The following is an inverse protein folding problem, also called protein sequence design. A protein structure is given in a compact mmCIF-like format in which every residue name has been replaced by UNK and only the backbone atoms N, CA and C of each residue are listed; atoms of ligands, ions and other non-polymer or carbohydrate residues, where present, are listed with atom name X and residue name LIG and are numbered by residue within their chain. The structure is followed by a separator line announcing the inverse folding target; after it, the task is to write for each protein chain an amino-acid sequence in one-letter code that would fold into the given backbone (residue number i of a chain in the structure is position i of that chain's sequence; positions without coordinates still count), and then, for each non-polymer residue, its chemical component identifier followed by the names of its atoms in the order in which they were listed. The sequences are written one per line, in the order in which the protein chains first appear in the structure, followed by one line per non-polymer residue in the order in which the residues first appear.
data_IF_642343583646
#
_entry.id   IF_642343583646
#
_cell.length_a   1.000
_cell.length_b   1.000
_cell.length_c   1.000
_cell.angle_alpha   90.00
_cell.angle_beta   90.00
_cell.angle_gamma   90.00
#
_symmetry.space_group_name_H-M   'P 1'
#
loop_
_entity.id
_entity.type
_entity.pdbx_description
1 polymer ?
#
# COMPACT_ATOMS: atom_id res chain seq x y z
N UNK A 1 2.04 -16.32 10.34
CA UNK A 1 2.06 -16.76 9.24
C UNK A 1 1.08 -15.54 8.28
N UNK A 2 1.31 -15.11 7.10
CA UNK A 2 0.02 -14.63 6.37
C UNK A 2 -0.64 -14.84 5.76
N UNK A 3 -1.36 -14.56 5.37
CA UNK A 3 -2.60 -14.81 4.57
C UNK A 3 -2.68 -13.94 3.27
N UNK A 4 -2.65 -14.45 2.05
CA UNK A 4 -3.00 -13.77 1.07
C UNK A 4 -4.13 -14.40 0.37
N UNK A 5 -5.40 -13.74 -0.52
CA UNK A 5 -6.06 -14.33 -1.48
C UNK A 5 -6.93 -13.62 -2.02
N UNK A 6 -6.80 -14.28 -3.66
CA UNK A 6 -7.07 -13.64 -5.37
C UNK A 6 -8.25 -14.01 -5.51
N UNK A 7 -9.21 -12.92 -5.53
CA UNK A 7 -10.67 -13.15 -5.72
C UNK A 7 -10.68 -12.53 -7.41
N UNK A 8 -11.05 -13.07 -8.45
CA UNK A 8 -11.18 -12.72 -9.97
C UNK A 8 -12.69 -13.09 -10.20
N UNK A 9 -13.01 -11.59 -10.38
CA UNK A 9 -14.78 -11.88 -10.68
C UNK A 9 -14.68 -11.62 -12.67
N UNK A 10 -14.95 -12.24 -13.42
CA UNK A 10 -15.01 -12.41 -14.40
C UNK A 10 -16.38 -11.48 -15.38
N UNK A 11 -17.69 -11.79 -14.69
CA UNK A 11 -18.71 -11.38 -14.37
C UNK A 11 -19.15 -9.85 -14.37
N UNK A 12 -20.47 -9.91 -13.79
CA UNK A 12 -20.85 -8.51 -13.15
C UNK A 12 -20.72 -8.42 -11.94
N UNK A 13 -20.80 -7.34 -11.57
CA UNK A 13 -20.56 -6.98 -9.94
C UNK A 13 -21.26 -7.69 -9.03
N UNK A 14 -20.56 -8.41 -8.03
CA UNK A 14 -21.50 -9.62 -6.90
C UNK A 14 -20.91 -9.45 -5.38
N UNK A 15 -21.77 -9.98 -4.59
CA UNK A 15 -21.17 -10.56 -3.08
C UNK A 15 -20.66 -11.57 -3.36
N UNK A 16 -19.85 -12.42 -2.76
CA UNK A 16 -19.63 -13.45 -2.49
C UNK A 16 -19.30 -13.59 -0.67
N UNK A 17 -19.58 -15.05 -0.58
CA UNK A 17 -18.98 -15.63 0.49
C UNK A 17 -17.96 -16.33 0.69
N UNK A 18 -16.81 -16.15 1.12
CA UNK A 18 -15.59 -16.71 1.80
C UNK A 18 -15.47 -17.74 2.71
N UNK A 19 -15.36 -19.20 2.77
CA UNK A 19 -15.58 -19.94 3.66
C UNK A 19 -13.60 -20.23 4.06
N UNK A 20 -13.48 -20.23 5.11
CA UNK A 20 -12.06 -20.22 5.24
C UNK A 20 -11.85 -21.33 6.83
N UNK A 21 -13.00 -21.50 7.15
CA UNK A 21 -13.19 -21.98 8.75
C UNK A 21 -12.44 -23.34 8.97
N UNK A 22 -12.00 -23.90 7.64
CA UNK A 22 -11.09 -25.32 7.66
C UNK A 22 -9.77 -24.85 7.80
N UNK A 23 -9.45 -23.73 7.59
CA UNK A 23 -7.96 -23.34 7.19
C UNK A 23 -7.47 -23.51 8.69
N UNK A 24 -6.30 -23.99 8.48
CA UNK A 24 -5.33 -24.47 10.03
C UNK A 24 -5.09 -23.23 11.04
N UNK A 25 -5.54 -23.50 11.82
CA UNK A 25 -5.03 -22.52 13.21
C UNK A 25 -3.42 -22.49 13.24
N UNK A 26 -2.65 -21.48 13.72
CA UNK A 26 -1.31 -21.52 14.01
C UNK A 26 -0.75 -22.00 14.86
N UNK A 27 0.38 -22.76 14.75
CA UNK A 27 0.94 -22.90 16.14
C UNK A 27 0.77 -22.42 17.54
N UNK A 28 0.01 -21.14 17.69
CA UNK A 28 0.17 -20.58 19.06
C UNK A 28 -1.54 -20.71 19.14
N UNK A 29 -2.45 -21.66 18.84
CA UNK A 29 -3.46 -21.71 18.68
C UNK A 29 -4.17 -20.72 17.97
N UNK A 30 -4.36 -19.56 17.60
CA UNK A 30 -4.77 -18.50 17.18
C UNK A 30 -5.36 -18.66 15.26
N UNK A 31 -5.98 -18.29 14.92
CA UNK A 31 -6.88 -19.07 13.69
C UNK A 31 -6.33 -17.79 12.25
N UNK A 32 -5.82 -18.25 11.43
CA UNK A 32 -5.29 -18.53 10.57
C UNK A 32 -5.60 -16.56 10.01
N UNK A 33 -6.70 -16.18 10.14
CA UNK A 33 -6.80 -14.84 9.95
C UNK A 33 -7.38 -14.38 11.25
N UNK A 34 -6.53 -14.23 11.79
CA UNK A 34 -6.22 -13.18 13.39
C UNK A 34 -6.71 -11.55 13.28
N UNK A 35 -6.45 -11.22 12.02
CA UNK A 35 -6.18 -9.40 11.70
C UNK A 35 -7.29 -9.32 10.05
N UNK A 36 -7.88 -8.15 10.18
CA UNK A 36 -8.70 -7.42 9.09
C UNK A 36 -7.86 -8.31 8.00
N UNK A 37 -8.36 -8.32 6.58
CA UNK A 37 -7.81 -8.76 5.78
C UNK A 37 -7.90 -7.28 5.02
N UNK A 38 -6.26 -6.28 4.76
CA UNK A 38 -6.60 -5.58 4.22
C UNK A 38 -6.91 -5.59 2.18
N UNK A 39 -8.05 -4.76 1.72
CA UNK A 39 -8.49 -5.39 0.44
C UNK A 39 -8.01 -4.41 -0.65
N UNK A 40 -7.63 -4.43 -1.47
CA UNK A 40 -7.26 -3.97 -3.03
C UNK A 40 -7.80 -4.54 -4.25
N UNK A 41 -8.63 -3.38 -4.84
CA UNK A 41 -9.18 -3.79 -6.23
C UNK A 41 -8.54 -3.36 -7.07
N UNK A 42 -8.54 -4.05 -8.18
CA UNK A 42 -7.97 -4.35 -9.44
C UNK A 42 -9.18 -3.97 -10.55
N UNK A 43 -9.31 -2.75 -11.26
CA UNK A 43 -10.54 -2.35 -11.96
C UNK A 43 -9.59 -2.16 -13.34
N UNK A 44 -9.48 -2.75 -14.37
CA UNK A 44 -8.93 -2.27 -15.87
C UNK A 44 -9.11 -0.88 -15.79
N UNK A 45 -10.34 -0.12 -16.10
CA UNK A 45 -11.10 1.10 -15.73
C UNK A 45 -10.35 2.17 -15.10
N UNK A 46 -10.31 1.43 -13.68
CA UNK A 46 -9.68 2.31 -12.59
C UNK A 46 -8.68 1.33 -11.90
N UNK A 47 -7.29 1.13 -12.22
CA UNK A 47 -6.25 0.78 -11.26
C UNK A 47 -5.83 1.24 -10.02
N UNK A 48 -5.94 0.72 -8.86
CA UNK A 48 -5.52 0.86 -7.74
C UNK A 48 -4.08 1.63 -7.63
N UNK A 49 -4.14 2.60 -8.70
CA UNK A 49 -2.28 3.16 -8.85
C UNK A 49 -3.08 4.83 -8.76
N UNK A 50 -2.27 5.80 -8.34
CA UNK A 50 -2.03 7.05 -9.08
C UNK A 50 -1.68 7.34 -10.11
N UNK A 51 -0.86 8.75 -10.34
CA UNK A 51 -0.40 9.05 -11.52
C UNK A 51 1.44 9.13 -11.62
N UNK A 52 1.67 8.33 -10.88
CA UNK A 52 2.77 7.84 -10.57
C UNK A 52 2.96 6.36 -10.78
N UNK A 53 2.13 5.92 -10.97
CA UNK A 53 2.17 4.43 -10.79
C UNK A 53 2.18 3.80 -9.38
N UNK A 54 2.11 4.60 -8.38
CA UNK A 54 2.30 4.49 -7.39
C UNK A 54 1.06 3.51 -6.50
N UNK A 55 0.83 2.03 -5.65
CA UNK A 55 0.06 1.46 -5.34
C UNK A 55 -0.90 2.31 -4.60
N UNK A 56 -2.35 2.59 -4.71
CA UNK A 56 -2.80 3.82 -3.35
C UNK A 56 -3.34 3.13 -2.54
N UNK A 57 -3.62 3.91 -1.44
CA UNK A 57 -4.28 2.97 0.10
C UNK A 57 -4.86 1.85 0.00
N UNK A 58 -4.85 1.24 0.43
CA UNK A 58 -6.33 -0.06 0.57
C UNK A 58 -7.27 0.34 0.31
N UNK A 59 -8.46 -0.14 -0.55
CA UNK A 59 -9.98 0.47 -0.56
C UNK A 59 -10.58 0.02 0.88
N UNK A 60 -10.25 -0.14 1.92
CA UNK A 60 -10.72 -0.97 3.04
C UNK A 60 -9.84 -2.54 4.00
N UNK A 61 -10.86 -2.64 4.63
CA UNK A 61 -10.34 -3.89 5.27
C UNK A 61 -11.77 -4.61 5.01
N UNK A 62 -11.53 -6.10 5.22
CA UNK A 62 -12.62 -7.37 5.52
C UNK A 62 -12.45 -7.74 7.00
N UNK A 63 -13.29 -7.93 7.75
CA UNK A 63 -13.13 -8.76 8.77
C UNK A 63 -14.08 -10.27 8.78
N UNK A 64 -13.15 -11.68 8.80
CA UNK A 64 -13.50 -12.56 9.04
C UNK A 64 -13.64 -12.96 10.48
N UNK A 65 -15.14 -13.64 10.54
CA UNK A 65 -15.71 -14.21 11.75
C UNK A 65 -15.75 -15.97 11.37
N UNK A 66 -15.06 -16.39 12.42
CA UNK A 66 -14.98 -18.03 12.56
C UNK A 66 -14.46 -18.04 11.25
N UNK A 67 -13.65 -17.78 10.52
CA UNK A 67 -13.17 -17.64 9.64
C UNK A 67 -14.01 -17.52 7.81
N UNK A 68 -15.16 -17.02 7.94
CA UNK A 68 -15.85 -16.78 7.13
C UNK A 68 -16.07 -15.24 6.74
N UNK A 69 -16.44 -14.94 5.83
CA UNK A 69 -16.21 -13.59 5.71
C UNK A 69 -17.01 -13.12 4.35
N UNK A 70 -17.87 -12.13 4.09
CA UNK A 70 -17.89 -11.65 2.51
C UNK A 70 -17.73 -10.61 2.31
N UNK A 71 -17.90 -10.17 0.58
CA UNK A 71 -17.08 -9.55 0.06
C UNK A 71 -17.51 -9.02 -1.40
N UNK A 72 -17.36 -7.56 -1.53
CA UNK A 72 -18.42 -7.22 -2.94
C UNK A 72 -17.22 -7.08 -3.59
N UNK A 73 -17.25 -8.12 -4.94
CA UNK A 73 -16.47 -8.18 -6.23
C UNK A 73 -16.58 -7.25 -7.45
N UNK A 74 -16.62 -5.88 -7.37
CA UNK A 74 -17.12 -4.93 -9.26
C UNK A 74 -17.05 -5.89 -9.89
N UNK A 75 -17.68 -5.68 -11.27
CA UNK A 75 -17.31 -6.17 -12.60
C UNK A 75 -16.21 -6.13 -12.92
N UNK A 76 -15.61 -7.90 -13.37
CA UNK A 76 -14.56 -7.79 -14.46
C UNK A 76 -13.28 -7.31 -13.87
N UNK A 77 -13.09 -7.35 -12.05
CA UNK A 77 -12.37 -6.96 -11.32
C UNK A 77 -11.19 -7.98 -10.49
N UNK A 78 -10.20 -7.93 -9.80
CA UNK A 78 -9.36 -8.70 -9.15
C UNK A 78 -9.98 -8.08 -7.77
N UNK A 79 -9.84 -8.57 -6.42
CA UNK A 79 -10.04 -8.21 -5.68
C UNK A 79 -8.92 -9.19 -4.50
N UNK A 80 -7.76 -8.33 -4.43
CA UNK A 80 -6.70 -8.95 -3.71
C UNK A 80 -7.00 -8.60 -1.83
N UNK A 81 -6.76 -9.90 -1.13
CA UNK A 81 -7.03 -10.07 0.27
C UNK A 81 -5.76 -10.16 0.85
N UNK A 82 -5.13 -9.08 1.87
CA UNK A 82 -4.36 -10.21 2.78
C UNK A 82 -4.36 -9.86 4.16
N UNK A 83 -3.73 -10.43 4.85
CA UNK A 83 -3.07 -10.23 6.33
C UNK A 83 -1.65 -9.76 6.35
N UNK A 84 -0.74 -10.02 5.38
CA UNK A 84 0.27 -9.78 5.29
C UNK A 84 0.77 -8.04 5.29
N UNK A 85 0.56 -7.39 6.26
CA UNK A 85 0.87 -5.99 6.72
C UNK A 85 1.34 -5.63 8.14
N UNK A 86 1.64 -4.41 8.09
CA UNK A 86 1.92 -3.84 9.50
C UNK A 86 1.80 -2.46 9.36
N UNK A 87 0.76 -1.92 9.94
CA UNK A 87 0.04 -0.69 10.72
C UNK A 87 1.44 -0.07 11.03
N UNK A 88 2.23 0.43 10.46
CA UNK A 88 3.19 1.83 11.11
C UNK A 88 3.53 2.81 10.49
N UNK A 89 3.92 3.85 11.01
CA UNK A 89 4.43 5.10 10.04
C UNK A 89 6.08 4.91 9.67
N UNK A 90 6.38 4.80 8.54
CA UNK A 90 8.07 4.72 8.32
C UNK A 90 8.43 6.01 8.91
N UNK A 91 10.07 5.73 9.20
CA UNK A 91 11.06 6.67 9.91
C UNK A 91 10.96 7.91 8.94
N UNK A 92 11.23 9.10 9.14
CA UNK A 92 10.90 10.50 8.36
C UNK A 92 11.99 10.48 7.48
N UNK A 93 12.03 10.99 6.64
CA UNK A 93 13.47 11.45 5.88
C UNK A 93 14.10 12.68 6.51
N UNK A 94 15.10 12.59 6.37
CA UNK A 94 16.25 13.27 7.09
C UNK A 94 17.15 14.26 6.10
N UNK A 95 17.53 14.78 6.38
CA UNK A 95 18.46 15.61 5.35
C UNK A 95 18.19 16.45 4.05
N UNK A 96 16.52 16.92 3.91
CA UNK A 96 16.09 17.23 2.51
C UNK A 96 16.83 18.53 2.16
N UNK A 97 17.24 18.91 1.10
CA UNK A 97 18.30 19.75 0.71
C UNK A 97 18.17 19.76 -0.83
N UNK A 98 17.43 21.47 -0.93
CA UNK A 98 17.39 21.62 -2.52
C UNK A 98 18.84 22.46 -2.57
N UNK A 99 19.72 22.34 -3.95
CA UNK A 99 20.95 22.61 -4.23
C UNK A 99 21.52 22.47 -5.78
N UNK A 100 21.44 24.07 -6.40
CA UNK A 100 21.62 23.90 -7.96
C UNK A 100 20.53 22.85 -8.50
N UNK A 101 19.34 23.52 -8.49
CA UNK A 101 18.19 22.51 -8.46
C UNK A 101 17.88 20.83 -8.60
N UNK A 102 18.66 20.96 -7.69
CA UNK A 102 18.72 19.22 -7.41
C UNK A 102 18.40 19.01 -5.67
N UNK A 103 17.65 18.35 -5.49
CA UNK A 103 16.84 17.88 -4.85
C UNK A 103 16.99 16.80 -3.95
N UNK A 104 18.01 16.44 -2.65
CA UNK A 104 18.73 15.45 -2.34
C UNK A 104 18.29 15.21 -0.50
N UNK A 105 18.62 13.88 -0.18
CA UNK A 105 18.20 13.38 1.03
C UNK A 105 18.91 12.41 1.36
N UNK A 106 18.62 12.06 3.03
CA UNK A 106 19.50 10.95 3.73
C UNK A 106 18.96 9.89 3.32
N UNK A 107 19.32 8.47 2.92
CA UNK A 107 18.83 7.18 2.88
C UNK A 107 17.69 7.07 3.97
N UNK A 108 16.45 6.57 3.72
CA UNK A 108 15.78 5.63 4.82
C UNK A 108 16.64 4.39 5.61
N UNK A 109 16.33 4.71 6.95
CA UNK A 109 16.82 3.80 7.13
C UNK A 109 15.66 2.66 7.85
N UNK A 110 14.50 2.66 7.35
CA UNK A 110 13.98 2.07 7.60
C UNK A 110 13.90 0.64 7.29
N UNK A 111 13.40 -0.45 8.47
CA UNK A 111 13.65 -1.75 7.49
C UNK A 111 13.16 -2.15 6.74
N UNK A 112 11.88 -2.09 6.42
CA UNK A 112 10.94 -2.29 4.93
C UNK A 112 10.67 -1.53 4.04
N UNK A 113 11.71 -0.40 3.92
CA UNK A 113 11.74 0.54 3.19
C UNK A 113 11.92 0.29 1.60
N UNK A 114 11.03 0.88 0.71
CA UNK A 114 10.94 0.33 -0.79
C UNK A 114 11.10 1.36 -1.70
N UNK A 115 11.05 2.88 -1.90
CA UNK A 115 10.72 3.53 -2.32
C UNK A 115 10.33 5.19 -1.62
N UNK A 116 10.65 6.40 -2.32
CA UNK A 116 10.27 7.80 -1.58
C UNK A 116 9.15 8.63 -2.56
N UNK A 117 8.20 9.34 -2.22
CA UNK A 117 7.46 10.33 -2.68
C UNK A 117 7.95 11.84 -2.50
N UNK A 118 8.31 12.19 -3.39
CA UNK A 118 8.51 13.31 -3.20
C UNK A 118 7.41 14.71 -3.92
N UNK A 119 7.26 15.61 -2.29
CA UNK A 119 6.00 16.70 -3.01
C UNK A 119 6.71 18.10 -2.63
N UNK A 120 5.90 18.85 -3.45
CA UNK A 120 6.17 20.49 -3.82
C UNK A 120 4.83 20.73 -3.54
N UNK A 121 5.04 21.54 -2.68
CA UNK A 121 3.96 22.74 -1.76
C UNK A 121 2.42 21.51 -1.25
N UNK A 122 2.89 20.43 -1.16
CA UNK A 122 1.64 19.33 -0.63
C UNK A 122 1.92 18.36 -1.74
N UNK A 123 1.56 18.58 -3.08
CA UNK A 123 1.43 18.06 -3.83
C UNK A 123 2.22 17.08 -4.15
N UNK A 124 2.47 15.75 -4.42
CA UNK A 124 3.11 14.58 -5.37
C UNK A 124 3.90 14.91 -6.95
N UNK A 125 4.91 15.02 -6.86
CA UNK A 125 5.40 15.04 -8.25
C UNK A 125 6.40 14.83 -8.48
N UNK A 126 6.83 13.16 -7.42
CA UNK A 126 7.84 12.14 -8.24
C UNK A 126 7.35 11.09 -7.06
N UNK A 127 7.84 9.54 -7.79
CA UNK A 127 8.28 8.22 -6.89
C UNK A 127 9.57 8.25 -7.44
N UNK A 128 10.21 7.59 -6.40
CA UNK A 128 12.30 7.34 -6.95
C UNK A 128 12.59 6.49 -5.63
N UNK A 129 13.20 5.57 -5.80
CA UNK A 129 14.51 5.17 -5.07
C UNK A 129 15.38 5.16 -5.14
N UNK A 130 16.08 6.46 -6.13
CA UNK A 130 17.33 7.47 -5.59
C UNK A 130 17.01 8.37 -4.21
N UNK A 131 17.95 8.86 -4.23
CA UNK A 131 18.27 10.03 -2.99
C UNK A 131 18.37 11.53 -3.45
N UNK A 132 17.84 11.40 -4.21
CA UNK A 132 17.96 12.75 -5.57
C UNK A 132 16.89 12.98 -6.18
N UNK A 133 16.66 14.25 -6.81
CA UNK A 133 15.94 14.19 -8.01
C UNK A 133 16.36 15.62 -8.27
N UNK A 134 16.21 16.09 -9.79
CA UNK A 134 16.14 16.96 -10.57
C UNK A 134 14.63 17.64 -10.64
N UNK A 135 14.81 18.91 -9.93
CA UNK A 135 13.57 19.35 -10.37
C UNK A 135 13.72 20.48 -10.90
N UNK A 136 14.55 21.21 -11.84
CA UNK A 136 14.81 22.05 -12.96
C UNK A 136 14.70 23.31 -11.94
N UNK A 137 15.57 23.79 -10.41
CA UNK A 137 15.57 24.86 -10.20
C UNK A 137 14.14 24.84 -9.59
N UNK A 138 12.83 24.55 -9.36
CA UNK A 138 11.66 24.90 -9.25
C UNK A 138 11.27 25.46 -7.91
N UNK A 139 10.99 26.23 -7.95
CA UNK A 139 11.12 27.23 -6.10
C UNK A 139 9.64 26.22 -5.72
N UNK A 140 9.72 26.01 -3.98
CA UNK A 140 8.48 25.30 -3.38
C UNK A 140 8.66 24.99 -2.07
N UNK A 141 7.86 24.52 -1.59
CA UNK A 141 8.08 23.54 0.03
C UNK A 141 8.26 22.65 -0.58
N UNK A 142 9.44 21.73 -0.52
CA UNK A 142 9.92 20.14 -0.93
C UNK A 142 9.67 19.49 0.72
N UNK A 143 8.90 17.94 0.33
CA UNK A 143 8.76 17.63 1.63
C UNK A 143 9.14 15.77 0.91
N UNK A 144 10.21 14.85 0.92
CA UNK A 144 10.15 13.77 1.05
C UNK A 144 9.97 12.46 2.05
N UNK A 145 8.80 11.84 1.34
CA UNK A 145 8.42 10.69 2.36
C UNK A 145 8.64 9.24 2.29
N UNK A 146 9.18 8.15 2.92
CA UNK A 146 10.12 7.16 2.56
C UNK A 146 8.28 6.00 2.55
N UNK A 147 8.14 5.01 1.81
CA UNK A 147 7.18 4.49 1.57
C UNK A 147 7.58 3.20 1.78
N UNK A 148 7.16 2.04 2.65
CA UNK A 148 7.46 0.54 2.92
C UNK A 148 7.06 -0.57 2.22
N UNK A 149 7.16 -1.49 2.28
CA UNK A 149 6.39 -2.51 1.44
C UNK A 149 4.93 -2.64 1.83
N UNK A 150 4.44 -2.34 2.87
CA UNK A 150 3.29 -2.48 2.98
C UNK A 150 2.19 -1.21 2.67
N UNK A 151 3.19 -0.67 1.85
CA UNK A 151 2.35 0.96 1.65
C UNK A 151 2.11 1.86 2.55
N UNK A 152 3.10 1.63 3.47
CA UNK A 152 2.97 2.80 4.60
C UNK A 152 3.89 4.42 4.32
N UNK A 153 3.26 5.09 4.60
CA UNK A 153 3.74 6.59 4.19
C UNK A 153 4.47 7.80 5.32
N UNK A 154 5.87 7.81 5.29
CA UNK A 154 6.39 8.35 6.34
C UNK A 154 5.76 10.07 6.50
N UNK A 155 6.25 10.36 7.24
CA UNK A 155 5.64 11.54 8.03
C UNK A 155 6.94 12.72 7.34
#
# INVERSE_FOLDING_TARGET
RSVSIALINRGPAKTVTVDCSTWRTRTDGTPSLHQPLRRIVYEAANPPLNAFNDLQAASGTVTATGGVFTVALPAKSMTFLTTDYIDRTPPAVGGVELKGGVLSWTASTGPAHVYYRVYRDGVQIASTVATRLDVKGAKGDYAVRSVDRWNNVGR
#
